data_IF_576414204653
#
_entry.id   IF_576414204653
#
_cell.length_a   1.000
_cell.length_b   1.000
_cell.length_c   1.000
_cell.angle_alpha   90.00
_cell.angle_beta   90.00
_cell.angle_gamma   90.00
#
_symmetry.space_group_name_H-M   'P 1'
#
loop_
_entity.id
_entity.type
_entity.pdbx_description
1 polymer ?
#
# COMPACT_ATOMS: atom_id res chain seq x y z
N UNK A 1 -0.62 10.95 19.33
CA UNK A 1 -1.19 10.36 18.05
C UNK A 1 -0.62 8.71 17.69
N UNK A 2 -1.36 7.89 17.56
CA UNK A 2 -0.80 6.18 17.07
C UNK A 2 -0.41 6.81 15.45
N UNK A 3 0.42 6.80 15.50
CA UNK A 3 1.52 6.91 14.15
C UNK A 3 0.71 5.71 13.09
N UNK A 4 -0.18 6.13 11.98
CA UNK A 4 -0.94 5.41 10.62
C UNK A 4 -0.13 4.89 10.42
N UNK A 5 -0.15 3.63 9.27
CA UNK A 5 0.63 2.84 8.30
C UNK A 5 -0.03 2.69 6.99
N UNK A 6 0.15 3.21 6.27
CA UNK A 6 -0.09 3.13 4.48
C UNK A 6 0.24 1.74 3.63
N UNK A 7 -0.25 0.91 2.52
CA UNK A 7 -0.01 0.88 1.55
C UNK A 7 -0.48 1.18 0.63
N UNK A 8 -0.18 1.75 -0.60
CA UNK A 8 -0.43 2.63 -1.51
C UNK A 8 -0.14 0.73 -3.47
N UNK A 9 -1.81 0.14 -3.49
CA UNK A 9 -1.99 -0.32 -3.99
C UNK A 9 -1.85 0.19 -5.53
N UNK A 10 -0.61 0.17 -6.46
CA UNK A 10 -0.85 0.61 -7.60
C UNK A 10 -1.14 -0.43 -8.88
N UNK A 11 -2.36 -0.10 -9.53
CA UNK A 11 -2.68 -0.91 -10.83
C UNK A 11 -1.80 0.12 -12.07
N UNK A 12 -1.67 1.02 -12.21
CA UNK A 12 -1.48 1.81 -12.46
C UNK A 12 -1.25 3.50 -12.24
N UNK A 13 -0.40 4.21 -12.84
CA UNK A 13 -0.70 5.84 -12.36
C UNK A 13 -1.55 6.14 -12.03
N UNK A 14 -2.91 6.01 -13.21
CA UNK A 14 -4.32 6.91 -12.80
C UNK A 14 -5.17 5.85 -12.06
N UNK A 15 -4.68 4.44 -11.43
CA UNK A 15 -5.47 3.58 -10.68
C UNK A 15 -4.70 3.17 -9.24
N UNK A 16 -4.89 3.82 -8.18
CA UNK A 16 -4.25 3.48 -7.37
C UNK A 16 -5.36 3.21 -5.90
N UNK A 17 -4.94 2.50 -5.12
CA UNK A 17 -5.80 1.70 -3.77
C UNK A 17 -4.50 2.34 -2.56
N UNK A 18 -5.50 3.17 -1.73
CA UNK A 18 -4.52 3.14 -0.03
C UNK A 18 -5.05 2.61 0.73
N UNK A 19 -4.20 1.21 1.23
CA UNK A 19 -4.77 0.49 2.13
C UNK A 19 -4.61 0.72 3.97
N UNK A 20 -4.92 1.28 4.69
CA UNK A 20 -4.03 0.93 6.25
C UNK A 20 -4.22 -0.32 6.61
N UNK A 21 -3.18 -0.22 6.92
CA UNK A 21 -2.28 -1.61 7.63
C UNK A 21 -1.82 -1.38 8.88
N UNK A 22 -1.91 -2.54 9.76
CA UNK A 22 -0.97 -2.74 11.26
C UNK A 22 0.41 -2.24 11.03
N UNK A 23 1.39 -1.38 11.24
CA UNK A 23 2.97 -1.49 11.56
C UNK A 23 3.23 -2.84 11.52
N UNK A 24 3.21 -4.08 12.06
CA UNK A 24 3.97 -5.47 10.94
C UNK A 24 3.69 -5.02 9.84
N UNK A 25 2.49 -5.39 9.50
CA UNK A 25 1.74 -5.31 7.60
C UNK A 25 3.00 -4.80 7.25
N UNK A 26 2.99 -3.16 7.08
CA UNK A 26 4.04 -2.09 6.87
C UNK A 26 5.19 -3.09 7.04
N UNK A 27 5.68 -2.87 8.15
CA UNK A 27 7.13 -3.38 8.23
C UNK A 27 7.95 -4.34 7.43
N UNK A 28 6.61 -5.71 7.13
CA UNK A 28 7.40 -7.05 6.53
C UNK A 28 6.96 -6.33 5.14
N UNK A 29 6.20 -5.66 4.55
CA UNK A 29 6.14 -4.99 2.92
C UNK A 29 7.42 -4.43 2.84
N UNK A 30 8.09 -3.53 3.88
CA UNK A 30 9.43 -2.66 3.44
C UNK A 30 10.50 -3.95 3.37
N UNK A 31 10.54 -4.79 4.50
CA UNK A 31 11.65 -5.82 4.64
C UNK A 31 12.27 -6.61 3.61
N UNK A 32 10.93 -6.60 2.79
CA UNK A 32 10.73 -7.58 1.40
C UNK A 32 11.06 -7.00 0.43
N UNK A 33 10.92 -5.48 0.17
CA UNK A 33 10.97 -4.81 -0.89
C UNK A 33 12.66 -3.94 -0.18
N UNK A 34 13.26 -3.97 0.31
CA UNK A 34 14.56 -4.32 1.19
C UNK A 34 15.04 -5.31 0.27
N UNK A 35 15.12 -6.30 0.48
CA UNK A 35 15.57 -7.54 -0.05
C UNK A 35 15.19 -7.97 -1.35
N UNK A 36 14.86 -6.72 -2.17
CA UNK A 36 14.27 -6.94 -3.54
C UNK A 36 13.44 -7.84 -4.27
N UNK A 37 12.28 -8.15 -3.58
CA UNK A 37 11.10 -9.21 -3.55
C UNK A 37 10.35 -8.31 -5.03
N UNK A 38 9.92 -8.60 -5.71
CA UNK A 38 8.67 -8.47 -6.40
C UNK A 38 7.89 -8.26 -5.98
N UNK A 39 6.98 -6.85 -6.20
CA UNK A 39 5.56 -6.36 -5.83
C UNK A 39 4.73 -7.17 -5.93
N UNK A 40 4.44 -7.67 -7.10
CA UNK A 40 3.32 -9.18 -6.99
C UNK A 40 3.51 -10.18 -6.22
N UNK A 41 4.91 -10.29 -5.59
CA UNK A 41 5.10 -11.52 -4.76
C UNK A 41 4.47 -11.28 -3.69
N UNK A 42 5.05 -9.77 -2.97
CA UNK A 42 4.62 -9.12 -1.74
C UNK A 42 3.12 -9.07 -1.63
N UNK A 43 2.85 -8.59 -2.38
CA UNK A 43 1.16 -8.19 -2.42
C UNK A 43 0.78 -9.80 -2.15
N UNK A 44 0.92 -11.02 -2.87
CA UNK A 44 0.34 -12.42 -2.89
C UNK A 44 0.34 -13.31 -1.42
N UNK A 45 1.71 -12.60 -0.74
CA UNK A 45 2.35 -12.86 0.41
C UNK A 45 1.34 -12.19 2.04
N UNK A 46 0.53 -11.23 1.50
CA UNK A 46 -0.39 -11.05 2.50
C UNK A 46 -1.29 -10.56 2.39
N UNK A 47 -1.89 -11.75 3.26
CA UNK A 47 -3.25 -12.00 3.34
C UNK A 47 -4.05 -10.64 3.56
N UNK A 48 -3.98 -9.82 4.19
CA UNK A 48 -4.52 -8.31 4.54
C UNK A 48 -4.42 -7.62 3.41
N UNK A 49 -3.60 -7.72 2.54
CA UNK A 49 -3.58 -6.59 0.83
C UNK A 49 -4.62 -7.35 0.14
N UNK A 50 -4.84 -8.81 0.46
CA UNK A 50 -5.94 -10.21 -0.53
C UNK A 50 -7.01 -9.49 -0.09
N UNK A 51 -7.76 -9.29 1.03
CA UNK A 51 -8.76 -9.17 1.28
C UNK A 51 -9.10 -7.54 0.81
N UNK A 52 -10.66 -7.48 0.20
CA UNK A 52 -10.46 -6.64 -1.31
C UNK A 52 -11.69 -5.29 -0.30
N UNK A 53 -11.96 -5.07 0.86
CA UNK A 53 -12.97 -4.13 1.11
C UNK A 53 -12.46 -3.14 2.56
N UNK A 54 -12.30 -4.24 3.67
CA UNK A 54 -12.52 -3.57 5.04
C UNK A 54 -11.23 -2.61 5.18
N UNK A 55 -10.48 -2.63 4.54
CA UNK A 55 -9.35 -1.82 5.29
C UNK A 55 -8.92 -0.72 3.45
N UNK A 56 -9.72 -0.71 2.84
CA UNK A 56 -9.32 0.24 2.17
C UNK A 56 -9.87 1.63 2.03
N UNK A 57 -8.88 2.81 2.54
CA UNK A 57 -9.14 4.15 2.64
C UNK A 57 -9.75 4.69 1.36
N UNK A 58 -9.16 4.55 0.34
CA UNK A 58 -8.86 5.33 -0.79
C UNK A 58 -8.94 4.36 -2.01
N UNK A 59 -9.82 4.46 -3.31
CA UNK A 59 -9.67 3.60 -4.61
C UNK A 59 -9.99 4.18 -5.52
N UNK A 60 -9.12 3.97 -6.44
CA UNK A 60 -9.62 4.29 -7.64
C UNK A 60 -9.32 6.20 -8.07
N UNK A 61 -7.99 6.22 -7.04
CA UNK A 61 -7.16 7.75 -7.42
C UNK A 61 -5.98 7.59 -7.79
N UNK A 62 -5.29 8.62 -8.42
CA UNK A 62 -4.29 8.88 -8.82
C UNK A 62 -3.25 8.68 -7.80
N UNK A 63 -1.87 8.07 -8.46
CA UNK A 63 -0.68 7.89 -7.49
C UNK A 63 -0.53 9.13 -6.58
N UNK A 64 -0.87 10.33 -7.25
CA UNK A 64 -0.60 11.87 -6.51
C UNK A 64 -1.43 11.79 -5.56
N UNK A 65 -2.87 11.28 -5.84
CA UNK A 65 -4.17 11.92 -4.76
C UNK A 65 -3.53 10.39 -3.47
N UNK A 66 -3.24 9.45 -4.27
CA UNK A 66 -3.45 8.22 -2.84
C UNK A 66 -2.11 8.74 -1.77
N UNK A 67 -0.79 9.55 -2.66
CA UNK A 67 0.74 9.99 -2.18
C UNK A 67 0.23 11.39 -0.94
N UNK A 68 -0.53 12.44 -1.82
CA UNK A 68 -1.34 13.82 -1.08
C UNK A 68 -1.73 13.39 0.00
N UNK A 69 -3.00 12.14 0.12
CA UNK A 69 -3.42 11.51 1.21
C UNK A 69 -2.70 11.05 2.37
N UNK A 70 -1.59 10.20 2.47
CA UNK A 70 -0.86 9.56 3.42
C UNK A 70 0.04 10.62 4.03
N UNK A 71 0.74 11.69 2.68
CA UNK A 71 1.30 12.61 3.45
C UNK A 71 0.37 13.70 4.30
N UNK A 72 -1.23 14.08 4.21
CA UNK A 72 -1.89 14.88 4.61
C UNK A 72 -2.48 14.43 5.85
N UNK A 73 -2.42 12.65 6.29
CA UNK A 73 -2.85 12.53 7.56
C UNK A 73 -1.36 12.09 8.51
N UNK A 74 -0.15 12.29 7.87
CA UNK A 74 1.15 12.27 8.07
C UNK A 74 1.54 10.78 8.69
N UNK A 75 1.41 10.06 7.78
CA UNK A 75 0.88 8.70 7.68
C UNK A 75 2.22 8.06 7.05
N UNK A 76 3.18 7.25 7.67
CA UNK A 76 4.24 6.69 6.68
C UNK A 76 3.47 5.75 5.64
N UNK A 77 4.09 5.44 4.32
CA UNK A 77 3.45 4.93 3.28
C UNK A 77 4.55 4.01 2.34
N UNK A 78 4.43 2.75 1.59
CA UNK A 78 4.59 2.21 1.05
C UNK A 78 3.93 1.93 -0.32
N UNK A 79 4.78 2.41 -1.59
CA UNK A 79 3.70 2.09 -2.45
C UNK A 79 4.30 0.26 -3.11
N UNK A 80 3.22 -0.52 -3.40
CA UNK A 80 3.50 -1.75 -3.95
C UNK A 80 2.67 -2.10 -5.48
N UNK A 81 3.58 -2.33 -6.60
CA UNK A 81 2.65 -2.19 -7.72
C UNK A 81 1.81 -3.87 -7.58
N UNK A 82 0.87 -4.06 -7.66
CA UNK A 82 -0.14 -5.05 -7.60
C UNK A 82 -0.25 -6.12 -9.08
N UNK A 83 -0.54 -5.14 -9.88
CA UNK A 83 -0.71 -5.74 -11.39
C UNK A 83 0.86 -5.08 -12.28
N UNK A 84 1.63 -6.05 -12.46
CA UNK A 84 2.65 -5.98 -13.27
C UNK A 84 1.46 -6.76 -14.29
N UNK A 85 1.19 -5.64 -15.67
CA UNK A 85 0.84 -6.42 -16.97
C UNK A 85 2.09 -6.44 -17.63
#
# INVERSE_FOLDING_TARGET
MTKKYSVILMENENSCAVKQVSQNTYNQIKNMKSRGENDAKITKSMTELDTTEDNIVMNGVSRSEAIEYALDDGEDYVIVRAFDT
#
